data_IF_107758316905
#
_entry.id   IF_107758316905
#
_cell.length_a   1.000
_cell.length_b   1.000
_cell.length_c   1.000
_cell.angle_alpha   90.00
_cell.angle_beta   90.00
_cell.angle_gamma   90.00
#
_symmetry.space_group_name_H-M   'P 1'
#
loop_
_entity.id
_entity.type
_entity.pdbx_description
1 polymer ?
#
# COMPACT_ATOMS: atom_id res chain seq x y z
N UNK A 1 7.41 30.70 -11.17
CA UNK A 1 8.13 29.46 -10.23
C UNK A 1 7.78 29.98 -8.87
N UNK A 2 6.86 29.23 -8.10
CA UNK A 2 6.87 29.39 -7.15
C UNK A 2 7.99 28.26 -6.43
N UNK A 3 8.70 29.37 -5.90
CA UNK A 3 10.27 28.88 -5.16
C UNK A 3 9.82 28.10 -3.65
N UNK A 4 9.21 26.90 -4.00
CA UNK A 4 9.13 25.82 -2.74
C UNK A 4 10.33 25.49 -1.95
N UNK A 5 10.96 26.59 -0.81
CA UNK A 5 12.22 25.75 -0.50
C UNK A 5 11.78 24.47 0.35
N UNK A 6 11.65 23.21 -0.47
CA UNK A 6 11.30 22.33 0.41
C UNK A 6 12.25 21.08 -1.01
N UNK A 7 12.55 19.76 -0.37
CA UNK A 7 12.73 18.85 -0.77
C UNK A 7 11.70 17.92 -1.09
N UNK A 8 12.05 17.36 -2.71
CA UNK A 8 10.63 16.62 -2.78
C UNK A 8 11.23 14.99 -3.22
N UNK A 9 10.49 14.22 -3.52
CA UNK A 9 10.42 12.80 -3.92
C UNK A 9 9.64 12.86 -5.68
N UNK A 10 9.94 12.94 -6.61
CA UNK A 10 9.51 12.56 -7.65
C UNK A 10 9.60 10.90 -8.49
N UNK A 11 8.32 10.78 -8.21
CA UNK A 11 8.61 9.20 -8.81
C UNK A 11 7.42 8.55 -9.76
N UNK A 12 7.73 7.73 -10.77
CA UNK A 12 7.21 6.84 -11.73
C UNK A 12 6.87 6.25 -10.82
N UNK A 13 4.99 5.66 -11.24
CA UNK A 13 4.20 4.82 -10.76
C UNK A 13 4.33 3.76 -12.38
N UNK A 14 4.76 2.91 -11.64
CA UNK A 14 4.62 1.81 -12.95
C UNK A 14 3.31 1.08 -12.93
N UNK A 15 2.92 1.24 -14.51
CA UNK A 15 1.36 1.07 -14.83
C UNK A 15 0.97 -0.17 -15.15
N UNK A 16 2.28 -1.04 -15.55
CA UNK A 16 2.12 -2.63 -15.16
C UNK A 16 1.44 -3.58 -13.85
N UNK A 17 1.82 -2.99 -12.51
CA UNK A 17 0.85 -3.14 -11.33
C UNK A 17 0.06 -2.44 -10.82
N UNK A 18 -0.13 -0.84 -11.42
CA UNK A 18 -1.38 -0.17 -11.33
C UNK A 18 -2.11 0.47 -12.84
N UNK A 19 -2.81 -0.33 -13.11
CA UNK A 19 -2.76 0.01 -14.50
C UNK A 19 -4.34 1.63 -14.66
N UNK A 20 -4.13 1.62 -13.55
CA UNK A 20 -4.98 2.91 -13.47
C UNK A 20 -4.29 4.31 -12.37
N UNK A 21 -3.57 4.61 -12.54
CA UNK A 21 -2.72 5.51 -11.37
C UNK A 21 -3.66 6.36 -11.29
N UNK A 22 -4.97 7.45 -11.67
CA UNK A 22 -5.50 7.68 -11.13
C UNK A 22 -6.23 7.58 -9.63
N UNK A 23 -6.80 6.53 -9.84
CA UNK A 23 -7.36 5.87 -8.60
C UNK A 23 -6.30 5.39 -7.61
N UNK A 24 -5.23 5.65 -7.84
CA UNK A 24 -4.61 5.43 -6.68
C UNK A 24 -4.04 7.27 -6.14
N UNK A 25 -4.05 7.53 -6.94
CA UNK A 25 -4.23 9.10 -6.54
C UNK A 25 -4.62 9.54 -5.82
N UNK A 26 -6.18 9.46 -6.55
CA UNK A 26 -7.18 9.41 -5.91
C UNK A 26 -7.43 9.37 -4.24
N UNK A 27 -7.31 7.43 -4.28
CA UNK A 27 -7.20 6.72 -2.92
C UNK A 27 -6.25 7.84 -1.71
N UNK A 28 -4.55 7.66 -2.38
CA UNK A 28 -3.80 8.46 -1.54
C UNK A 28 -4.41 10.11 -1.50
N UNK A 29 -4.77 10.74 -1.73
CA UNK A 29 -5.05 12.12 -1.99
C UNK A 29 -6.24 12.05 -0.49
N UNK A 30 -7.44 11.36 -0.73
CA UNK A 30 -8.48 10.87 0.07
C UNK A 30 -8.40 10.25 1.44
N UNK A 31 -7.18 9.35 1.39
CA UNK A 31 -6.16 8.74 3.17
C UNK A 31 -5.80 9.98 3.26
N UNK A 32 -4.97 10.37 2.67
CA UNK A 32 -3.82 11.72 3.44
C UNK A 32 -4.59 12.93 3.85
N UNK A 33 -5.94 13.05 3.07
CA UNK A 33 -6.29 14.43 3.59
C UNK A 33 -7.23 14.17 5.10
N UNK A 34 -7.81 13.08 4.71
CA UNK A 34 -8.33 12.74 6.46
C UNK A 34 -7.40 12.53 7.59
N UNK A 35 -6.43 11.73 7.68
CA UNK A 35 -5.09 11.72 7.90
C UNK A 35 -4.59 13.08 8.45
N UNK A 36 -4.65 13.77 7.66
CA UNK A 36 -4.07 15.32 7.83
C UNK A 36 -4.69 15.95 8.68
N UNK A 37 -6.45 16.02 9.00
CA UNK A 37 -7.36 16.11 9.95
C UNK A 37 -7.21 15.89 11.35
N UNK A 38 -6.97 14.47 11.59
CA UNK A 38 -6.51 14.06 12.67
C UNK A 38 -5.40 14.15 13.33
N UNK A 39 -4.58 14.15 12.56
CA UNK A 39 -3.39 14.33 12.92
C UNK A 39 -3.49 15.84 13.78
N UNK A 40 -3.55 16.89 13.14
CA UNK A 40 -3.98 18.33 13.31
C UNK A 40 -5.35 18.07 14.64
N UNK A 41 -5.90 17.78 14.70
CA UNK A 41 -6.72 17.65 16.07
C UNK A 41 -5.98 17.06 17.34
N UNK A 42 -5.57 16.16 17.07
CA UNK A 42 -4.63 15.63 18.27
C UNK A 42 -2.80 16.44 18.89
N UNK A 43 -3.22 17.77 17.97
CA UNK A 43 -1.54 18.39 18.05
C UNK A 43 -0.53 17.68 17.01
N UNK A 44 -0.61 16.74 16.36
CA UNK A 44 0.54 16.18 15.65
C UNK A 44 1.58 17.12 13.97
N UNK A 45 1.87 16.80 13.81
CA UNK A 45 2.67 17.35 12.72
C UNK A 45 2.12 16.54 11.20
N UNK A 46 1.18 16.78 10.55
CA UNK A 46 0.72 16.47 9.44
C UNK A 46 2.11 16.15 8.24
N UNK A 47 3.37 17.19 8.21
CA UNK A 47 3.87 17.15 7.26
C UNK A 47 5.41 15.99 7.41
N UNK A 48 5.08 15.56 8.76
CA UNK A 48 5.76 14.06 9.43
C UNK A 48 5.11 13.14 9.10
N UNK A 49 3.99 12.79 9.39
CA UNK A 49 3.11 11.93 10.30
C UNK A 49 2.11 11.27 9.08
N UNK A 50 2.12 11.90 7.54
CA UNK A 50 1.64 11.09 6.60
C UNK A 50 2.11 12.04 5.11
N UNK A 51 1.76 11.42 4.34
CA UNK A 51 2.53 12.03 2.63
C UNK A 51 1.70 13.11 2.63
N UNK A 52 2.23 14.13 2.02
CA UNK A 52 2.10 15.38 1.58
C UNK A 52 2.17 15.05 0.00
N UNK A 53 1.30 14.80 -0.82
CA UNK A 53 1.08 15.48 -2.46
C UNK A 53 1.46 16.78 -2.78
N UNK A 54 2.17 17.11 -4.10
CA UNK A 54 2.96 18.62 -4.44
C UNK A 54 1.97 18.39 -5.48
N UNK A 55 0.96 19.12 -5.73
CA UNK A 55 0.67 19.27 -7.32
C UNK A 55 0.99 19.85 -8.16
N UNK A 56 0.64 19.43 -9.60
CA UNK A 56 0.93 20.08 -10.65
C UNK A 56 0.51 22.07 -10.98
N UNK A 57 1.12 21.76 -11.62
CA UNK A 57 0.84 23.72 -11.58
C UNK A 57 -0.77 23.95 -12.20
N UNK A 58 -1.43 22.94 -12.85
CA UNK A 58 -2.62 23.10 -12.87
C UNK A 58 -3.45 22.00 -11.75
N UNK A 59 -3.01 22.00 -10.19
CA UNK A 59 -3.63 21.64 -9.91
C UNK A 59 -3.79 20.04 -9.37
N UNK A 60 -3.06 19.32 -10.13
CA UNK A 60 -3.56 17.82 -10.20
C UNK A 60 -2.56 16.62 -9.57
N UNK A 61 -2.86 16.29 -9.03
CA UNK A 61 -2.17 15.29 -8.42
C UNK A 61 -1.16 14.37 -9.07
N UNK A 62 -1.74 14.09 -10.21
CA UNK A 62 -0.59 13.09 -11.40
C UNK A 62 -0.42 14.13 -12.57
N UNK A 63 1.21 14.18 -12.76
CA UNK A 63 1.13 14.17 -13.76
C UNK A 63 1.64 13.20 -15.31
N UNK A 64 1.27 13.50 -16.35
CA UNK A 64 1.76 12.59 -17.64
C UNK A 64 2.68 13.26 -18.39
N UNK A 65 4.08 12.85 -18.43
CA UNK A 65 4.59 13.25 -19.30
C UNK A 65 4.75 12.52 -20.61
N UNK A 66 5.49 13.21 -21.76
CA UNK A 66 5.46 13.12 -22.75
C UNK A 66 5.04 11.79 -23.52
N UNK A 67 5.93 10.96 -22.92
CA UNK A 67 5.70 9.37 -23.33
C UNK A 67 4.35 8.79 -22.64
N UNK A 68 4.04 9.03 -21.88
CA UNK A 68 2.56 9.05 -21.29
C UNK A 68 2.70 8.35 -20.14
N UNK A 69 3.79 8.93 -19.06
CA UNK A 69 4.45 7.79 -18.09
C UNK A 69 3.56 8.40 -17.00
N UNK A 70 3.08 8.13 -15.88
CA UNK A 70 2.53 8.75 -15.17
C UNK A 70 3.46 8.86 -13.59
N UNK A 71 3.57 10.52 -13.67
CA UNK A 71 4.48 10.61 -12.24
C UNK A 71 3.67 11.57 -11.16
N UNK A 72 4.37 11.44 -9.80
CA UNK A 72 3.58 11.84 -8.98
C UNK A 72 4.60 12.34 -8.08
N UNK A 73 4.58 13.49 -7.65
CA UNK A 73 5.60 14.77 -6.61
C UNK A 73 4.88 14.12 -5.08
N UNK A 74 5.56 14.46 -4.13
CA UNK A 74 5.20 13.82 -2.78
C UNK A 74 6.81 14.74 -2.34
N UNK A 75 6.17 15.25 -0.80
CA UNK A 75 7.12 16.11 0.10
C UNK A 75 7.72 15.13 0.78
N UNK A 76 9.20 15.47 0.58
CA UNK A 76 10.42 14.57 1.05
C UNK A 76 10.16 15.01 3.02
N UNK A 77 10.22 13.50 3.76
CA UNK A 77 10.48 13.61 5.29
C UNK A 77 11.70 13.65 5.27
N UNK A 78 12.39 15.08 5.99
CA UNK A 78 13.55 14.91 6.80
C UNK A 78 14.41 14.12 7.81
N UNK A 79 15.04 13.62 7.85
CA UNK A 79 16.02 13.09 9.16
C UNK A 79 15.32 11.98 9.19
N UNK A 80 15.20 10.94 8.48
CA UNK A 80 14.60 9.38 8.13
C UNK A 80 15.62 8.30 7.51
N UNK A 81 15.99 7.19 8.18
CA UNK A 81 16.51 6.17 8.45
C UNK A 81 15.78 4.75 7.59
N UNK A 82 15.64 4.65 6.36
CA UNK A 82 15.36 3.00 5.96
C UNK A 82 16.30 1.96 6.43
N UNK A 83 15.98 0.87 6.82
CA UNK A 83 16.54 -0.20 7.27
C UNK A 83 15.80 -1.54 6.49
N UNK A 84 16.83 -2.48 6.23
CA UNK A 84 16.31 -3.17 4.96
C UNK A 84 15.62 -4.55 5.88
N UNK A 85 16.69 -4.45 7.22
CA UNK A 85 16.03 -5.64 8.20
C UNK A 85 15.77 -4.97 9.41
N UNK A 86 15.17 -5.37 10.35
CA UNK A 86 14.75 -4.87 11.66
C UNK A 86 16.03 -5.60 12.42
N UNK A 87 16.83 -4.35 13.31
CA UNK A 87 18.19 -4.34 13.81
C UNK A 87 17.74 -5.14 15.04
N UNK A 88 16.86 -5.10 15.58
CA UNK A 88 16.70 -5.33 17.13
C UNK A 88 14.79 -5.29 17.22
N UNK A 89 14.35 -6.21 18.37
CA UNK A 89 12.97 -6.16 18.95
C UNK A 89 12.07 -5.21 19.08
N UNK A 90 12.89 -3.97 19.13
CA UNK A 90 12.32 -2.64 19.85
C UNK A 90 11.99 -1.85 18.12
N UNK A 91 12.80 -1.65 17.31
CA UNK A 91 12.33 -1.29 16.06
C UNK A 91 11.07 -2.32 15.37
N UNK A 92 10.87 -3.36 15.92
CA UNK A 92 9.58 -4.17 15.50
C UNK A 92 8.54 -3.94 16.27
N UNK A 93 8.50 -3.46 17.53
CA UNK A 93 7.58 -2.71 18.51
C UNK A 93 6.79 -2.05 18.09
N UNK A 94 7.90 -0.76 17.66
CA UNK A 94 7.87 0.60 17.22
C UNK A 94 6.88 0.26 15.89
N UNK A 95 7.90 -0.58 14.75
CA UNK A 95 6.88 -0.55 13.41
C UNK A 95 5.40 -1.16 14.27
N UNK A 96 4.82 -2.34 14.56
CA UNK A 96 3.96 -2.79 15.40
C UNK A 96 2.99 -1.64 15.54
N UNK A 97 3.38 -1.00 16.25
CA UNK A 97 2.89 0.57 17.08
C UNK A 97 2.31 1.68 15.90
N UNK A 98 2.91 1.66 15.11
CA UNK A 98 3.04 2.61 14.01
C UNK A 98 1.83 2.08 13.36
N UNK A 99 1.15 0.44 13.01
CA UNK A 99 0.90 0.22 12.11
C UNK A 99 -0.65 0.53 12.76
N UNK A 100 -0.51 -0.07 13.94
CA UNK A 100 -2.06 -0.16 14.66
C UNK A 100 -2.22 1.34 15.02
N UNK A 101 -1.42 2.37 15.42
CA UNK A 101 -1.95 3.67 14.67
C UNK A 101 -2.39 4.51 14.09
N UNK A 102 -1.92 3.94 12.72
CA UNK A 102 -2.23 4.32 11.11
C UNK A 102 -3.75 3.33 10.92
N UNK A 103 -4.04 2.23 11.71
CA UNK A 103 -5.30 1.47 11.65
C UNK A 103 -6.40 2.46 11.68
N UNK A 104 -6.01 2.40 13.99
CA UNK A 104 -6.65 3.36 14.55
C UNK A 104 -7.23 4.97 13.90
N UNK A 105 -6.26 5.70 13.28
CA UNK A 105 -6.77 6.80 12.90
C UNK A 105 -7.24 6.60 11.50
N UNK A 106 -7.50 5.28 10.92
CA UNK A 106 -8.74 5.04 10.06
C UNK A 106 -9.51 4.24 10.19
N UNK A 107 -10.32 4.13 10.97
CA UNK A 107 -11.14 3.08 11.55
C UNK A 107 -13.04 3.78 11.10
N UNK A 108 -12.69 4.98 11.22
CA UNK A 108 -14.03 5.36 10.52
C UNK A 108 -13.82 6.43 9.11
N UNK A 109 -12.68 5.93 8.65
CA UNK A 109 -12.73 6.12 7.07
C UNK A 109 -13.43 5.30 5.93
N UNK A 110 -14.46 5.79 5.06
CA UNK A 110 -15.39 5.62 4.62
C UNK A 110 -15.12 5.05 3.86
N UNK A 111 -14.60 3.91 3.59
CA UNK A 111 -13.58 2.43 3.00
C UNK A 111 -14.54 2.05 1.49
N UNK A 112 -15.36 2.22 1.45
CA UNK A 112 -16.07 1.68 0.30
C UNK A 112 -16.32 3.17 -1.04
N UNK A 113 -15.38 4.19 -0.41
CA UNK A 113 -15.06 5.18 -1.39
C UNK A 113 -13.58 5.17 -1.90
N UNK A 114 -12.86 3.95 -1.28
CA UNK A 114 -11.76 3.40 -2.11
C UNK A 114 -11.24 2.84 -3.33
N UNK A 115 -11.12 2.62 -4.15
CA UNK A 115 -11.06 2.09 -5.48
C UNK A 115 -9.87 0.69 -4.90
N UNK A 116 -9.86 -0.16 -5.40
CA UNK A 116 -9.36 -1.52 -5.29
C UNK A 116 -8.31 -1.47 -6.33
N UNK A 117 -6.78 -1.17 -6.57
CA UNK A 117 -6.27 -0.44 -7.50
C UNK A 117 -5.14 -1.92 -8.02
N UNK A 118 -5.07 -2.87 -7.10
CA UNK A 118 -4.69 -4.28 -7.52
C UNK A 118 -5.57 -5.07 -7.58
N UNK A 119 -5.95 -5.47 -8.18
CA UNK A 119 -7.58 -6.79 -8.15
C UNK A 119 -7.15 -7.48 -7.66
N UNK A 120 -8.22 -8.31 -6.62
CA UNK A 120 -7.87 -9.20 -5.86
C UNK A 120 -6.58 -9.74 -4.87
N UNK A 121 -5.77 -8.29 -4.48
CA UNK A 121 -4.79 -8.82 -3.89
C UNK A 121 -4.43 -9.44 -2.36
N UNK A 122 -5.94 -9.30 -2.01
CA UNK A 122 -6.03 -9.99 -0.70
C UNK A 122 -7.13 -10.98 -0.50
N UNK A 123 -7.08 -11.33 -2.10
CA UNK A 123 -8.01 -12.31 -2.23
C UNK A 123 -7.38 -13.66 -2.12
N UNK A 124 -7.11 -14.66 -0.48
CA UNK A 124 -6.28 -15.23 -0.44
C UNK A 124 -6.70 -16.73 -1.12
N UNK A 125 -8.26 -16.70 -1.28
CA UNK A 125 -8.29 -18.11 -2.39
C UNK A 125 -7.92 -17.90 -3.58
N UNK A 126 -7.98 -16.92 -4.35
CA UNK A 126 -7.57 -16.66 -5.46
C UNK A 126 -5.77 -17.08 -4.97
N UNK A 127 -4.95 -16.04 -4.51
CA UNK A 127 -3.65 -16.19 -4.06
C UNK A 127 -3.21 -18.19 -4.33
N UNK A 128 -3.96 -18.65 -3.26
CA UNK A 128 -3.99 -20.19 -3.57
C UNK A 128 -4.05 -20.83 -4.26
N UNK A 129 -5.48 -20.64 -5.62
CA UNK A 129 -5.26 -20.47 -6.83
C UNK A 129 -4.03 -20.57 -7.87
N UNK A 130 -3.67 -19.26 -8.15
CA UNK A 130 -2.37 -18.63 -8.73
C UNK A 130 -1.52 -19.75 -8.09
N UNK A 131 -1.05 -19.73 -6.60
CA UNK A 131 0.43 -20.82 -5.79
C UNK A 131 0.28 -22.02 -7.19
N UNK A 132 -1.04 -22.86 -6.82
CA UNK A 132 -1.48 -24.41 -7.49
C UNK A 132 -1.10 -24.45 -8.85
N UNK A 133 -1.28 -23.32 -9.30
CA UNK A 133 -1.38 -23.05 -11.41
C UNK A 133 0.61 -22.89 -11.28
N UNK A 134 1.30 -22.26 -10.70
CA UNK A 134 2.61 -21.82 -10.66
C UNK A 134 3.22 -22.90 -9.93
N UNK A 135 2.79 -24.36 -9.31
CA UNK A 135 3.45 -25.13 -8.60
C UNK A 135 2.84 -26.24 -9.99
N UNK A 136 2.00 -26.26 -10.67
CA UNK A 136 1.34 -26.96 -11.96
C UNK A 136 2.61 -27.08 -12.71
N UNK A 137 2.70 -25.52 -13.36
CA UNK A 137 3.80 -25.38 -14.56
C UNK A 137 5.28 -25.12 -14.00
N UNK A 138 5.56 -25.13 -12.70
CA UNK A 138 7.52 -25.32 -12.76
C UNK A 138 7.97 -24.73 -13.07
N UNK A 139 7.86 -23.62 -13.69
CA UNK A 139 8.39 -22.65 -14.81
C UNK A 139 10.14 -22.54 -14.59
N UNK A 140 9.95 -22.34 -13.11
CA UNK A 140 11.65 -21.83 -12.52
C UNK A 140 12.15 -23.65 -12.41
N UNK A 141 11.63 -24.49 -12.25
CA UNK A 141 12.45 -26.18 -12.05
C UNK A 141 12.44 -25.73 -10.68
N UNK A 142 12.16 -25.28 -9.48
CA UNK A 142 12.35 -24.75 -8.22
C UNK A 142 11.55 -25.76 -6.91
N UNK A 143 10.45 -26.77 -7.24
CA UNK A 143 9.64 -27.08 -6.71
C UNK A 143 10.52 -27.89 -5.82
N UNK A 144 11.57 -28.73 -5.85
CA UNK A 144 12.24 -29.16 -4.56
C UNK A 144 13.14 -28.67 -3.73
N UNK A 145 12.77 -27.13 -4.10
CA UNK A 145 13.66 -26.30 -2.59
C UNK A 145 12.70 -25.79 -2.02
N UNK A 146 11.15 -26.14 -2.08
CA UNK A 146 10.08 -25.40 -1.55
C UNK A 146 8.99 -26.40 -1.08
N UNK A 147 9.04 -27.39 -1.32
CA UNK A 147 8.43 -28.77 -0.98
C UNK A 147 7.90 -28.67 0.88
N UNK A 148 8.81 -28.06 1.69
CA UNK A 148 7.83 -27.49 3.42
C UNK A 148 7.22 -26.66 3.24
N UNK A 149 6.82 -25.55 2.31
CA UNK A 149 6.54 -24.23 2.10
C UNK A 149 5.45 -24.71 1.36
N UNK A 150 5.32 -25.57 0.61
CA UNK A 150 3.98 -26.13 -0.30
C UNK A 150 3.47 -27.16 0.48
N UNK A 151 3.92 -27.80 0.98
CA UNK A 151 2.63 -28.59 2.28
C UNK A 151 2.42 -27.75 3.26
N UNK A 152 2.68 -26.50 3.96
CA UNK A 152 2.21 -25.50 4.48
C UNK A 152 1.09 -25.16 4.28
N UNK A 153 1.42 -24.52 2.69
CA UNK A 153 0.32 -23.72 1.95
C UNK A 153 -1.09 -24.87 2.04
N UNK A 154 -0.67 -26.15 1.22
CA UNK A 154 -1.95 -27.10 1.23
C UNK A 154 -2.21 -27.12 2.60
N UNK A 155 -1.67 -27.58 3.83
CA UNK A 155 -2.46 -27.28 4.95
C UNK A 155 -3.58 -26.68 5.60
N UNK A 156 -3.30 -25.71 4.60
CA UNK A 156 -4.25 -24.47 5.21
C UNK A 156 -5.24 -23.77 3.85
N UNK A 157 -5.35 -24.67 3.17
CA UNK A 157 -6.35 -24.52 2.18
C UNK A 157 -7.40 -24.05 2.24
N UNK A 158 -8.29 -24.93 3.54
CA UNK A 158 -9.60 -24.58 3.95
C UNK A 158 -9.57 -22.65 4.92
N UNK A 159 -8.44 -22.66 5.22
CA UNK A 159 -8.56 -21.74 5.79
C UNK A 159 -8.25 -20.09 4.98
N UNK A 160 -7.52 -20.61 3.99
CA UNK A 160 -7.72 -19.01 2.89
C UNK A 160 -9.31 -18.61 2.48
N UNK A 161 -9.78 -19.29 2.51
CA UNK A 161 -11.80 -18.50 2.24
C UNK A 161 -12.10 -17.97 3.47
N UNK A 162 -11.74 -18.01 4.95
CA UNK A 162 -12.08 -17.31 5.49
C UNK A 162 -12.20 -15.99 5.72
N UNK A 163 -11.61 -15.03 5.57
CA UNK A 163 -11.57 -13.44 6.05
C UNK A 163 -12.58 -12.78 4.09
N UNK A 164 -12.69 -14.43 3.28
CA UNK A 164 -13.97 -13.69 2.22
C UNK A 164 -14.85 -13.92 2.21
N UNK A 165 -15.49 -15.32 3.26
CA UNK A 165 -16.45 -15.26 3.73
C UNK A 165 -17.06 -15.00 4.34
N UNK A 166 -16.35 -13.69 5.56
CA UNK A 166 -16.76 -13.07 6.57
C UNK A 166 -17.25 -11.62 5.94
N UNK A 167 -16.70 -11.35 4.63
CA UNK A 167 -16.30 -9.70 4.17
C UNK A 167 -18.05 -10.30 3.42
N UNK A 168 -18.10 -11.39 2.64
CA UNK A 168 -19.62 -11.82 2.12
C UNK A 168 -21.32 -11.65 2.98
N UNK A 169 -20.54 -12.36 4.47
CA UNK A 169 -21.42 -12.50 5.25
C UNK A 169 -22.24 -11.04 5.98
N UNK A 170 -21.18 -10.19 5.37
CA UNK A 170 -21.22 -8.61 6.30
C UNK A 170 -20.46 -8.35 7.33
N UNK A 171 -19.73 -9.48 7.69
CA UNK A 171 -18.96 -9.09 9.29
C UNK A 171 -17.70 -8.25 9.32
N UNK A 172 -17.38 -8.05 7.94
CA UNK A 172 -16.25 -7.59 7.87
C UNK A 172 -16.54 -6.27 6.96
#
# INVERSE_FOLDING_TARGET
LVEDQGKFVLQRINPFVFPHPEEIMENIAGVTAFLREKILARGGNPDRETLSIRPTLSGEALYWDREGGPWRCMRYVEDTVSYEVAQNNEMLREAGRAFGEFQNLLADYPAHTLFETIRDFHNTPERFRQLREAVAQNKAGRLSQVEAELDFAAQREQDCALLMDLLREGKL
#
